data_IF_970739288022
#
_entry.id   IF_970739288022
#
_cell.length_a   1.000
_cell.length_b   1.000
_cell.length_c   1.000
_cell.angle_alpha   90.00
_cell.angle_beta   90.00
_cell.angle_gamma   90.00
#
_symmetry.space_group_name_H-M   'P 1'
#
loop_
_entity.id
_entity.type
_entity.pdbx_description
1 polymer ?
#
# COMPACT_ATOMS: atom_id res chain seq x y z
N UNK A 1 11.86 0.56 3.87
CA UNK A 1 11.05 -0.46 3.69
C UNK A 1 10.55 -0.61 2.11
N UNK A 2 11.54 -1.35 1.04
CA UNK A 2 11.76 -1.38 -0.23
C UNK A 2 10.86 -2.69 -1.00
N UNK A 3 10.21 -3.19 -0.15
CA UNK A 3 9.54 -4.22 -0.58
C UNK A 3 8.47 -4.44 -1.20
N UNK A 4 7.36 -3.50 -1.09
CA UNK A 4 7.03 -3.33 -2.03
C UNK A 4 6.79 -2.47 -3.24
N UNK A 5 7.43 -1.36 -3.60
CA UNK A 5 7.64 -0.52 -4.78
C UNK A 5 6.53 0.71 -4.58
N UNK A 6 5.88 0.64 -2.87
CA UNK A 6 5.10 2.10 -2.31
C UNK A 6 5.99 3.18 -1.93
N UNK A 7 7.21 2.89 -1.69
CA UNK A 7 8.16 3.98 -1.22
C UNK A 7 8.90 4.93 -2.60
N UNK A 8 8.27 6.10 -2.84
CA UNK A 8 9.24 6.98 -3.76
C UNK A 8 10.43 6.52 -3.72
N UNK A 9 11.07 7.01 -5.11
CA UNK A 9 13.04 6.55 -5.01
C UNK A 9 12.64 8.39 -5.40
N UNK A 10 13.65 9.13 -4.43
CA UNK A 10 14.03 10.09 -5.05
C UNK A 10 15.39 10.08 -6.03
N UNK A 11 15.35 10.58 -7.10
CA UNK A 11 16.43 11.24 -8.13
C UNK A 11 16.17 12.17 -8.37
N UNK A 12 17.02 13.08 -7.16
CA UNK A 12 17.16 14.45 -7.34
C UNK A 12 18.53 14.84 -8.46
N UNK A 13 17.69 15.01 -9.98
CA UNK A 13 18.92 16.03 -10.92
C UNK A 13 18.28 17.11 -10.80
N UNK A 14 18.97 18.35 -10.90
CA UNK A 14 18.61 19.28 -10.72
C UNK A 14 17.58 20.12 -11.73
N UNK A 15 16.62 20.64 -11.43
CA UNK A 15 15.64 21.77 -11.99
C UNK A 15 14.42 21.08 -12.41
N UNK A 16 14.25 19.69 -12.59
CA UNK A 16 12.41 19.07 -12.16
C UNK A 16 11.95 17.93 -12.07
N UNK A 17 11.46 18.14 -10.70
CA UNK A 17 11.15 16.88 -9.95
C UNK A 17 10.42 15.85 -10.46
N UNK A 18 10.80 15.13 -10.88
CA UNK A 18 9.86 14.25 -11.60
C UNK A 18 9.92 12.73 -10.64
N UNK A 19 8.90 12.59 -10.02
CA UNK A 19 8.84 11.38 -9.12
C UNK A 19 8.91 9.79 -10.37
N UNK A 20 9.86 9.25 -10.13
CA UNK A 20 9.13 8.33 -11.37
C UNK A 20 9.13 6.83 -10.63
N UNK A 21 8.03 6.26 -11.26
CA UNK A 21 7.58 5.00 -10.19
C UNK A 21 8.89 3.57 -10.25
N UNK A 22 9.46 3.18 -8.73
CA UNK A 22 9.86 2.38 -8.85
C UNK A 22 9.59 0.82 -9.79
N UNK A 23 10.31 -0.07 -10.71
CA UNK A 23 9.80 -0.72 -11.59
C UNK A 23 10.91 -2.19 -10.99
N UNK A 24 11.03 -2.02 -9.62
CA UNK A 24 11.98 -3.07 -8.99
C UNK A 24 11.20 -3.79 -7.56
N UNK A 25 10.01 -3.35 -7.55
CA UNK A 25 8.73 -4.04 -6.65
C UNK A 25 8.45 -5.39 -7.08
N UNK A 26 7.77 -6.12 -6.00
CA UNK A 26 6.85 -6.86 -6.59
C UNK A 26 5.58 -6.62 -7.29
N UNK A 27 5.47 -6.63 -8.59
CA UNK A 27 4.66 -6.07 -9.74
C UNK A 27 3.26 -6.88 -9.55
N UNK A 28 3.39 -8.05 -8.72
CA UNK A 28 2.05 -8.78 -8.68
C UNK A 28 1.56 -8.27 -7.27
N UNK A 29 2.11 -8.05 -5.90
CA UNK A 29 1.73 -7.44 -5.04
C UNK A 29 1.42 -5.80 -5.56
N UNK A 30 1.91 -5.43 -6.07
CA UNK A 30 1.18 -3.97 -6.87
C UNK A 30 -0.06 -4.06 -7.34
N UNK A 31 -0.06 -5.03 -7.98
CA UNK A 31 -1.27 -5.03 -9.12
C UNK A 31 -2.64 -5.63 -7.99
N UNK A 32 -2.18 -6.56 -7.05
CA UNK A 32 -3.24 -6.93 -6.26
C UNK A 32 -3.69 -5.30 -5.17
N UNK A 33 -2.44 -4.97 -5.44
CA UNK A 33 -2.94 -3.74 -3.62
C UNK A 33 -3.76 -2.60 -4.88
N UNK A 34 -3.50 -2.61 -6.10
CA UNK A 34 -3.99 -1.62 -6.90
C UNK A 34 -5.63 -2.12 -7.30
N UNK A 35 -6.01 -3.46 -7.47
CA UNK A 35 -7.27 -3.88 -7.68
C UNK A 35 -8.55 -4.08 -6.56
N UNK A 36 -7.34 -4.28 -5.05
CA UNK A 36 -8.04 -4.26 -3.84
C UNK A 36 -8.49 -2.46 -3.42
N UNK A 37 -7.53 -1.72 -3.80
CA UNK A 37 -8.01 -0.40 -3.59
C UNK A 37 -8.94 0.38 -4.61
N UNK A 38 -9.32 -0.55 -6.00
CA UNK A 38 -10.31 0.12 -7.11
C UNK A 38 -11.77 -0.40 -6.10
N UNK A 39 -11.53 -1.96 -5.86
CA UNK A 39 -13.07 -2.40 -5.18
C UNK A 39 -13.30 -1.83 -3.95
N UNK A 40 -12.35 -1.11 -3.19
CA UNK A 40 -12.85 -1.07 -1.80
C UNK A 40 -13.22 0.88 -2.30
N UNK A 41 -12.87 1.44 -2.82
CA UNK A 41 -13.25 2.87 -3.93
C UNK A 41 -14.60 2.64 -4.37
N UNK A 42 -15.04 1.41 -4.99
CA UNK A 42 -16.43 1.40 -5.14
C UNK A 42 -17.63 0.84 -4.34
N UNK A 43 -16.97 0.40 -3.26
CA UNK A 43 -17.67 -0.31 -1.91
C UNK A 43 -17.95 0.74 -0.70
N UNK A 44 -19.36 2.15 -1.24
CA UNK A 44 -19.61 2.81 0.04
C UNK A 44 -19.16 2.93 0.98
N UNK A 45 -19.54 1.49 1.56
CA UNK A 45 -19.68 0.52 2.87
C UNK A 45 -18.04 0.42 3.30
N UNK A 46 -17.25 -0.02 2.54
CA UNK A 46 -15.76 -0.17 2.59
C UNK A 46 -14.90 1.26 3.54
N UNK A 47 -13.89 0.43 4.80
CA UNK A 47 -13.23 1.32 5.55
C UNK A 47 -12.07 1.63 4.47
N UNK A 48 -11.79 1.55 3.23
CA UNK A 48 -11.25 1.92 2.27
C UNK A 48 -11.92 3.30 1.35
N UNK A 49 -13.59 3.01 1.04
CA UNK A 49 -13.87 4.00 0.75
C UNK A 49 -14.50 5.46 1.62
N UNK A 50 -13.96 5.53 3.30
CA UNK A 50 -14.04 6.29 3.98
C UNK A 50 -13.00 6.80 4.18
N UNK A 51 -11.59 6.61 4.04
CA UNK A 51 -10.24 6.90 3.83
C UNK A 51 -10.03 8.00 2.62
N UNK A 52 -10.46 7.14 1.44
CA UNK A 52 -10.43 7.76 0.18
C UNK A 52 -11.14 9.43 -0.31
N UNK A 53 -12.41 9.16 0.83
CA UNK A 53 -13.04 10.65 0.93
C UNK A 53 -12.56 11.01 1.55
N UNK A 54 -11.94 11.05 2.61
CA UNK A 54 -11.17 11.74 3.75
C UNK A 54 -10.17 12.67 3.04
N UNK A 55 -9.61 11.78 2.24
CA UNK A 55 -8.30 12.46 1.36
C UNK A 55 -8.71 13.10 0.66
N UNK A 56 -9.95 13.20 0.14
CA UNK A 56 -10.19 14.14 -1.20
C UNK A 56 -10.88 15.23 -0.51
N UNK A 57 -11.51 15.27 0.57
CA UNK A 57 -11.77 16.73 1.50
C UNK A 57 -10.71 17.41 2.04
N UNK A 58 -8.82 16.34 2.42
CA UNK A 58 -7.77 17.03 2.34
C UNK A 58 -7.26 17.35 1.41
N UNK A 59 -8.44 18.04 0.35
CA UNK A 59 -7.49 18.94 -1.16
C UNK A 59 -6.54 17.89 -1.91
N UNK A 60 -6.72 16.80 -1.89
CA UNK A 60 -5.68 15.72 -2.54
C UNK A 60 -6.25 15.57 -3.43
N UNK A 61 -5.44 15.32 -4.97
CA UNK A 61 -5.99 14.65 -5.99
C UNK A 61 -6.83 13.35 -6.00
N UNK A 62 -7.29 12.83 -6.96
CA UNK A 62 -7.87 11.33 -6.94
C UNK A 62 -6.69 10.44 -6.86
N UNK A 63 -5.83 10.82 -7.63
CA UNK A 63 -4.57 9.97 -8.09
C UNK A 63 -4.13 9.86 -6.82
N UNK A 64 -3.58 10.86 -6.01
CA UNK A 64 -3.39 10.66 -4.36
C UNK A 64 -3.85 10.09 -3.57
N UNK A 65 -5.50 10.29 -3.66
CA UNK A 65 -6.05 9.71 -2.60
C UNK A 65 -5.78 7.92 -2.86
N UNK A 66 -5.70 7.89 -3.81
CA UNK A 66 -5.60 6.19 -4.27
C UNK A 66 -4.30 5.80 -4.02
N UNK A 67 -3.01 6.46 -4.25
CA UNK A 67 -2.29 6.49 -3.74
C UNK A 67 -1.93 6.04 -2.20
N UNK A 68 -2.80 7.54 -1.73
CA UNK A 68 -2.62 7.16 0.31
C UNK A 68 -3.08 6.04 0.84
N UNK A 69 -4.14 5.15 -0.44
CA UNK A 69 -5.31 4.17 0.08
C UNK A 69 -4.15 3.16 -0.24
N UNK A 70 -3.69 3.14 -1.02
CA UNK A 70 -2.80 1.36 -1.38
C UNK A 70 -1.53 1.72 -0.34
N UNK A 71 -0.91 2.46 -0.33
CA UNK A 71 0.02 2.90 1.36
C UNK A 71 -0.28 2.02 2.42
N UNK A 72 -1.59 2.71 2.74
CA UNK A 72 -1.87 2.12 3.32
C UNK A 72 -2.57 0.47 3.90
N UNK A 73 -2.91 0.30 3.01
CA UNK A 73 -2.91 -1.41 2.59
C UNK A 73 -1.97 -2.41 2.24
N UNK A 74 -0.78 -1.82 1.98
CA UNK A 74 0.45 -2.78 2.00
C UNK A 74 0.64 -2.33 3.56
N UNK A 75 0.44 -1.28 3.88
CA UNK A 75 0.81 -1.02 5.76
C UNK A 75 0.44 -2.00 6.51
N UNK A 76 -0.89 -2.37 6.55
CA UNK A 76 -2.18 -3.34 6.79
C UNK A 76 -1.67 -4.71 6.38
N UNK A 77 -1.40 -5.13 5.26
CA UNK A 77 -0.82 -6.46 4.58
C UNK A 77 0.38 -6.83 5.45
N UNK A 78 1.33 -6.07 5.07
CA UNK A 78 2.94 -6.03 6.23
C UNK A 78 2.52 -6.49 7.80
N UNK A 79 1.86 -5.49 8.32
CA UNK A 79 1.41 -5.87 9.65
C UNK A 79 0.72 -7.13 9.86
N UNK A 80 -0.51 -7.69 8.99
CA UNK A 80 -1.10 -8.76 9.75
C UNK A 80 0.36 -10.20 9.40
N UNK A 81 0.57 -9.94 8.00
CA UNK A 81 2.03 -11.07 7.58
C UNK A 81 2.91 -11.07 8.90
N UNK A 82 3.51 -10.27 9.22
CA UNK A 82 4.11 -9.95 10.94
C UNK A 82 3.21 -10.15 12.22
N UNK A 83 2.21 -10.32 12.01
CA UNK A 83 1.79 -10.96 12.98
C UNK A 83 1.28 -12.10 13.26
N UNK A 84 1.11 -12.90 12.03
CA UNK A 84 0.52 -14.26 11.74
C UNK A 84 2.08 -15.12 11.70
N UNK A 85 3.25 -14.24 11.19
CA UNK A 85 4.45 -14.97 11.45
C UNK A 85 4.76 -15.13 13.11
N UNK A 86 4.55 -14.68 13.59
CA UNK A 86 4.81 -14.30 15.49
C UNK A 86 4.24 -15.23 16.08
N UNK A 87 2.66 -15.85 15.14
CA UNK A 87 1.72 -16.06 15.65
C UNK A 87 2.59 -17.75 15.46
N UNK A 88 2.95 -17.88 13.97
CA UNK A 88 3.24 -19.26 13.73
C UNK A 88 4.50 -19.54 15.11
N UNK A 89 5.54 -18.99 14.86
CA UNK A 89 6.99 -18.93 15.98
C UNK A 89 6.63 -19.24 17.25
N UNK A 90 5.07 -18.79 17.48
CA UNK A 90 4.65 -18.92 19.21
C UNK A 90 3.97 -19.93 19.57
N UNK A 91 3.50 -20.88 18.66
CA UNK A 91 2.85 -21.95 18.21
C UNK A 91 3.99 -23.12 19.14
N UNK A 92 4.18 -24.33 19.98
CA UNK A 92 4.70 -24.78 19.89
C UNK A 92 4.57 -26.34 19.12
N UNK A 93 5.18 -26.30 18.15
CA UNK A 93 4.97 -27.83 17.49
C UNK A 93 5.00 -27.87 15.98
N UNK A 94 5.69 -27.19 15.29
CA UNK A 94 6.01 -27.83 14.10
C UNK A 94 7.61 -28.28 13.70
N UNK A 95 8.14 -29.08 15.03
CA UNK A 95 9.18 -29.55 15.07
C UNK A 95 8.93 -31.17 14.48
N UNK A 96 8.63 -31.58 13.24
CA UNK A 96 8.38 -33.23 12.73
C UNK A 96 8.79 -33.24 11.73
#
# INVERSE_FOLDING_TARGET
MNYAGAAPVEIASADKARHRLSRSGDRQLNSVLHTIAVVQIRMPKSPGHAYYQRKLSEGKTPKEAKRCLKRRLADHVWRVMIADERRVKSLPGQAA
#
